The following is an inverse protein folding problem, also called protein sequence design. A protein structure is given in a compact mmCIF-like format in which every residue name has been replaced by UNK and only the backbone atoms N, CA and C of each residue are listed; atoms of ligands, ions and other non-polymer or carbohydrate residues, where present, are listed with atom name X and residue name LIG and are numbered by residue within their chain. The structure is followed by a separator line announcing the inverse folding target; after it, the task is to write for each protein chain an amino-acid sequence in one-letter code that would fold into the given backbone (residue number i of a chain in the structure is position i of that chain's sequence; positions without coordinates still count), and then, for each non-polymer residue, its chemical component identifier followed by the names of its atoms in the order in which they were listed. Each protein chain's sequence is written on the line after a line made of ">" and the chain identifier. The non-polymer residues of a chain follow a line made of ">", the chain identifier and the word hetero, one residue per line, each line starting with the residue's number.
data_IF_702666397898
#
_entry.id   IF_702666397898
#
_cell.length_a   1.000
_cell.length_b   1.000
_cell.length_c   1.000
_cell.angle_alpha   90.00
_cell.angle_beta   90.00
_cell.angle_gamma   90.00
#
_symmetry.space_group_name_H-M   'P 1'
#
loop_
_entity.id
_entity.type
_entity.pdbx_description
1 polymer ?
#
# COMPACT_ATOMS: atom_id res chain seq x y z
N UNK A 1 -19.42 30.58 -5.79
CA UNK A 1 -17.78 30.21 -5.71
C UNK A 1 -18.39 29.10 -6.15
N UNK A 2 -18.39 27.82 -6.58
CA UNK A 2 -18.68 26.14 -6.56
C UNK A 2 -16.86 25.54 -6.50
N UNK A 3 -17.01 24.84 -4.85
CA UNK A 3 -15.93 24.50 -4.29
C UNK A 3 -16.18 22.82 -4.53
N UNK A 4 -15.14 22.48 -5.70
CA UNK A 4 -14.53 21.15 -6.00
C UNK A 4 -14.00 20.79 -4.61
N UNK A 5 -14.73 19.19 -4.41
CA UNK A 5 -14.02 18.14 -3.63
C UNK A 5 -12.54 17.93 -4.00
N UNK A 6 -11.38 17.79 -3.48
CA UNK A 6 -10.25 17.62 -3.73
C UNK A 6 -9.51 15.89 -3.30
N UNK A 7 -9.33 15.07 -4.51
CA UNK A 7 -8.34 13.89 -3.89
C UNK A 7 -9.71 12.83 -3.59
N UNK A 8 -8.59 11.93 -2.70
CA UNK A 8 -9.20 10.70 -2.36
C UNK A 8 -10.60 11.27 -1.27
N UNK A 9 -10.54 12.11 -1.01
CA UNK A 9 -11.36 12.75 0.30
C UNK A 9 -12.64 12.91 -0.98
N UNK A 10 -13.14 13.25 -2.01
CA UNK A 10 -14.15 14.04 -2.53
C UNK A 10 -14.85 12.75 -3.37
N UNK A 11 -14.76 11.40 -2.87
CA UNK A 11 -15.84 10.42 -2.99
C UNK A 11 -17.18 10.73 -1.44
N UNK A 12 -18.19 9.64 -1.86
CA UNK A 12 -19.33 10.06 -0.82
C UNK A 12 -19.05 9.43 0.16
N UNK A 13 -19.19 10.04 1.46
CA UNK A 13 -18.96 9.78 2.70
C UNK A 13 -17.60 9.26 3.43
N UNK A 14 -16.33 9.70 2.26
CA UNK A 14 -14.92 9.84 2.86
C UNK A 14 -14.58 10.80 3.66
N UNK A 15 -14.02 11.21 4.33
CA UNK A 15 -13.33 12.27 5.51
C UNK A 15 -12.21 11.55 5.11
N UNK A 16 -11.20 12.70 4.99
CA UNK A 16 -9.82 13.40 5.19
C UNK A 16 -9.43 14.80 4.80
N UNK A 17 -7.95 14.79 5.02
CA UNK A 17 -7.46 16.22 5.22
C UNK A 17 -6.38 16.50 3.73
N UNK A 18 -7.13 16.83 3.12
CA UNK A 18 -6.76 18.18 1.74
C UNK A 18 -5.84 19.26 2.45
N UNK A 19 -4.32 18.98 1.69
CA UNK A 19 -3.28 19.65 2.24
C UNK A 19 -2.79 20.51 0.48
N UNK A 20 -3.05 22.00 0.52
CA UNK A 20 -2.29 22.10 -0.68
C UNK A 20 -1.51 22.96 -0.69
N UNK A 21 -0.14 22.78 -1.49
CA UNK A 21 0.60 23.55 -1.55
C UNK A 21 0.95 24.37 -2.08
N UNK A 22 1.22 25.78 -2.09
CA UNK A 22 1.42 27.23 -2.91
C UNK A 22 2.69 27.88 -3.01
N UNK A 23 3.12 28.17 -4.08
CA UNK A 23 4.45 29.25 -3.46
C UNK A 23 3.73 30.60 -3.74
N UNK A 24 4.45 31.73 -3.79
CA UNK A 24 4.51 33.58 -3.42
C UNK A 24 3.47 33.72 -4.57
N UNK A 25 3.67 33.02 -5.69
CA UNK A 25 2.80 33.82 -7.44
C UNK A 25 1.40 33.09 -7.28
N UNK A 26 0.75 32.42 -6.78
CA UNK A 26 -0.56 31.66 -6.81
C UNK A 26 -1.07 31.83 -5.05
N UNK A 27 -0.50 33.02 -4.22
CA UNK A 27 -1.39 33.47 -3.11
C UNK A 27 -2.55 34.59 -2.94
N UNK A 28 -3.07 34.93 -4.03
CA UNK A 28 -3.98 35.67 -4.56
C UNK A 28 -5.23 34.84 -4.78
N UNK A 29 -4.57 33.56 -5.39
CA UNK A 29 -5.42 32.47 -6.19
C UNK A 29 -6.05 32.05 -4.70
N UNK A 30 -5.08 32.03 -3.52
CA UNK A 30 -5.28 30.80 -2.66
C UNK A 30 -5.86 31.48 -1.14
N UNK A 31 -5.79 33.06 -1.35
CA UNK A 31 -6.43 33.96 -0.80
C UNK A 31 -7.55 34.28 0.25
N UNK A 32 -8.55 33.28 -1.32
CA UNK A 32 -9.91 33.11 -0.80
C UNK A 32 -10.42 32.28 -0.27
N UNK A 33 -9.27 30.80 -0.05
CA UNK A 33 -9.92 29.30 0.09
C UNK A 33 -9.22 29.76 1.52
N UNK A 34 -8.02 30.30 1.67
CA UNK A 34 -7.67 30.57 3.28
C UNK A 34 -9.00 31.45 3.96
N UNK A 35 -9.72 32.87 3.62
CA UNK A 35 -10.55 33.12 3.92
C UNK A 35 -11.47 32.68 5.06
N UNK A 36 -12.18 31.33 3.72
CA UNK A 36 -13.36 30.62 4.01
C UNK A 36 -13.52 29.80 4.97
N UNK A 37 -12.32 28.50 4.44
CA UNK A 37 -12.49 27.21 5.33
C UNK A 37 -11.15 26.38 5.49
N UNK A 38 -10.14 27.06 4.75
CA UNK A 38 -8.91 26.20 5.32
C UNK A 38 -8.30 27.12 6.16
N UNK A 39 -6.92 26.33 6.76
CA UNK A 39 -6.15 26.83 7.99
C UNK A 39 -5.18 26.79 7.44
N UNK A 40 -4.11 27.93 7.36
CA UNK A 40 -3.01 28.23 6.58
C UNK A 40 -1.73 27.64 7.66
N UNK A 41 -0.56 27.12 7.13
CA UNK A 41 0.83 27.20 8.06
C UNK A 41 2.06 27.30 7.05
N UNK A 42 2.64 27.83 7.64
CA UNK A 42 4.13 28.26 6.72
C UNK A 42 5.18 27.12 6.91
N UNK A 43 6.14 27.05 5.82
CA UNK A 43 6.76 26.08 5.56
C UNK A 43 7.76 26.03 7.10
N UNK A 44 8.23 27.36 7.41
CA UNK A 44 8.95 27.60 8.67
C UNK A 44 8.25 26.99 9.99
N UNK A 45 7.12 26.97 10.46
CA UNK A 45 6.76 26.23 11.27
C UNK A 45 6.36 25.07 11.25
N UNK A 46 6.40 24.23 10.08
CA UNK A 46 6.49 22.92 10.22
C UNK A 46 7.59 22.24 10.55
N UNK A 47 7.62 21.33 11.37
CA UNK A 47 8.75 20.28 12.51
C UNK A 47 8.87 18.97 11.62
N UNK A 48 9.78 18.88 11.65
CA UNK A 48 10.27 17.44 10.77
C UNK A 48 10.63 16.40 12.24
N UNK A 49 9.62 16.05 12.08
CA UNK A 49 9.52 14.79 13.07
C UNK A 49 10.76 13.74 12.79
N UNK A 50 12.01 14.08 12.95
CA UNK A 50 12.99 12.75 12.60
C UNK A 50 12.61 11.17 13.26
N UNK A 51 12.03 11.31 14.00
CA UNK A 51 11.49 9.64 14.52
C UNK A 51 10.35 9.22 13.80
N UNK A 52 9.84 10.14 13.46
CA UNK A 52 8.90 9.71 12.34
C UNK A 52 8.88 8.92 10.95
N UNK A 53 8.78 7.62 11.30
CA UNK A 53 8.85 6.97 10.06
C UNK A 53 7.14 6.70 9.31
N UNK A 54 7.22 7.02 8.25
CA UNK A 54 6.17 6.36 7.56
C UNK A 54 6.29 4.84 7.13
N UNK A 55 6.03 4.15 7.96
CA UNK A 55 6.32 2.59 7.51
C UNK A 55 4.95 1.93 6.98
N UNK A 56 4.88 1.06 6.49
CA UNK A 56 3.48 0.55 5.88
C UNK A 56 3.58 -0.57 6.70
N UNK A 57 2.01 -0.66 7.19
CA UNK A 57 1.77 -2.17 8.15
C UNK A 57 2.22 -3.26 7.07
N UNK A 58 2.10 -3.15 5.60
CA UNK A 58 2.29 -4.42 5.02
C UNK A 58 3.75 -3.87 3.57
N UNK A 59 4.90 -5.14 3.63
CA UNK A 59 5.23 -5.33 3.31
C UNK A 59 5.01 -6.50 1.79
N UNK A 60 5.42 -6.03 0.19
CA UNK A 60 5.33 -7.12 -0.91
C UNK A 60 6.23 -8.29 -1.04
N UNK A 61 5.82 -9.18 -0.99
CA UNK A 61 6.03 -10.53 -1.60
C UNK A 61 6.10 -10.89 -2.43
N UNK A 62 6.93 -10.92 -3.74
CA UNK A 62 7.04 -11.17 -4.84
C UNK A 62 7.32 -12.69 -5.26
N UNK A 63 6.39 -13.29 -5.96
CA UNK A 63 6.93 -14.58 -6.59
C UNK A 63 6.95 -14.81 -7.70
N UNK A 64 8.20 -15.28 -8.24
CA UNK A 64 8.24 -15.74 -9.48
C UNK A 64 7.22 -16.47 -10.55
N UNK A 65 5.94 -16.23 -10.35
CA UNK A 65 5.29 -17.10 -10.79
C UNK A 65 4.17 -16.45 -11.32
N UNK A 66 3.15 -16.83 -12.47
CA UNK A 66 1.57 -15.94 -12.76
C UNK A 66 0.95 -16.81 -13.79
N UNK A 67 0.18 -15.92 -14.32
CA UNK A 67 -0.96 -16.49 -15.28
C UNK A 67 0.11 -17.69 -16.33
N UNK A 68 0.91 -17.16 -16.82
CA UNK A 68 1.37 -18.71 -17.81
C UNK A 68 2.32 -19.52 -16.98
N UNK A 69 2.41 -19.50 -15.88
CA UNK A 69 3.02 -20.70 -14.89
C UNK A 69 1.33 -21.01 -14.07
N UNK A 70 0.08 -20.72 -14.51
CA UNK A 70 -1.44 -21.40 -14.73
C UNK A 70 -1.00 -20.94 -12.53
N UNK A 71 -0.52 -19.85 -12.23
CA UNK A 71 -0.79 -19.63 -10.85
C UNK A 71 -2.04 -18.78 -10.75
N UNK A 72 -2.69 -18.90 -9.56
CA UNK A 72 -4.13 -17.96 -9.46
C UNK A 72 -3.86 -17.87 -8.24
N UNK A 73 -4.77 -16.79 -7.57
CA UNK A 73 -4.57 -15.92 -6.12
C UNK A 73 -5.00 -17.14 -4.71
N UNK A 74 -5.82 -17.65 -5.78
CA UNK A 74 -6.28 -19.33 -4.80
C UNK A 74 -5.31 -20.17 -4.59
N UNK A 75 -4.43 -19.98 -5.61
CA UNK A 75 -3.35 -21.12 -5.37
C UNK A 75 -2.19 -20.58 -4.33
N UNK A 76 -2.12 -19.46 -4.46
CA UNK A 76 -1.44 -18.90 -3.40
C UNK A 76 -2.23 -18.70 -1.86
N UNK A 77 -3.17 -18.42 -1.77
CA UNK A 77 -3.78 -18.13 -0.48
C UNK A 77 -3.90 -19.21 0.15
N UNK A 78 -3.99 -20.48 -0.09
CA UNK A 78 -4.50 -21.56 -0.13
C UNK A 78 -3.33 -22.12 0.34
N UNK A 79 -2.38 -21.89 -0.09
CA UNK A 79 -1.07 -22.82 0.39
C UNK A 79 -0.45 -21.74 2.24
N UNK A 80 -0.64 -20.27 1.43
CA UNK A 80 -0.56 -19.39 2.75
C UNK A 80 -1.13 -19.61 3.66
N UNK A 81 -2.39 -19.67 3.84
CA UNK A 81 -3.56 -20.27 5.00
C UNK A 81 -3.04 -21.94 5.32
N UNK A 82 -3.29 -23.05 3.83
CA UNK A 82 -3.20 -24.14 4.61
C UNK A 82 -1.88 -25.06 5.18
N UNK A 83 -0.80 -24.57 4.18
CA UNK A 83 0.78 -25.05 4.53
C UNK A 83 1.15 -24.55 5.50
N UNK A 84 1.30 -22.85 5.30
CA UNK A 84 2.20 -21.61 6.01
C UNK A 84 1.64 -21.65 7.21
N UNK A 85 0.25 -21.90 7.43
CA UNK A 85 -0.78 -21.36 8.57
C UNK A 85 -0.29 -20.18 8.87
N UNK A 86 -0.87 -18.70 8.12
CA UNK A 86 -0.99 -17.66 8.29
C UNK A 86 -2.87 -17.74 8.30
N UNK A 87 -2.74 -16.52 9.05
CA UNK A 87 -4.47 -16.14 9.41
C UNK A 87 -4.88 -15.13 8.19
N UNK A 88 -6.05 -15.22 7.29
CA UNK A 88 -6.50 -14.24 6.13
C UNK A 88 -5.94 -12.95 6.75
N UNK A 89 -6.14 -12.53 7.72
CA UNK A 89 -6.38 -11.39 8.00
C UNK A 89 -5.14 -10.28 7.52
N UNK A 90 -3.96 -11.22 8.17
CA UNK A 90 -2.52 -10.74 7.40
C UNK A 90 -1.99 -10.64 5.80
N UNK A 91 -3.08 -11.52 5.12
CA UNK A 91 -2.80 -11.18 3.73
C UNK A 91 -3.89 -9.94 3.08
N UNK A 92 -2.83 -9.38 2.83
CA UNK A 92 -3.45 -8.28 1.91
C UNK A 92 -4.02 -8.54 -0.11
N UNK A 93 -4.01 -8.07 -0.44
CA UNK A 93 -4.39 -7.97 -2.01
C UNK A 93 -3.23 -9.07 -2.84
N UNK A 94 -3.77 -9.44 -3.37
CA UNK A 94 -2.49 -10.36 -4.57
C UNK A 94 -3.09 -9.95 -5.65
N UNK A 95 -2.10 -9.85 -6.10
CA UNK A 95 -2.04 -9.24 -7.68
C UNK A 95 -1.67 -10.40 -8.65
N UNK A 96 -2.06 -10.68 -9.48
CA UNK A 96 -1.26 -11.57 -10.39
C UNK A 96 -0.94 -11.48 -11.64
N UNK A 97 0.44 -10.96 -12.09
CA UNK A 97 0.69 -10.87 -13.76
C UNK A 97 0.99 -11.86 -14.68
N UNK A 98 1.09 -11.66 -16.15
CA UNK A 98 2.00 -12.69 -16.44
C UNK A 98 2.81 -13.52 -16.07
N UNK A 99 3.99 -13.06 -15.85
CA UNK A 99 4.92 -13.79 -14.80
C UNK A 99 5.20 -14.02 -13.90
N UNK A 100 4.96 -12.89 -12.74
CA UNK A 100 5.16 -12.82 -11.71
C UNK A 100 3.35 -12.49 -10.60
N UNK A 101 3.71 -12.45 -9.27
CA UNK A 101 2.47 -12.63 -8.44
C UNK A 101 2.80 -12.02 -7.74
N UNK A 102 2.18 -10.68 -6.69
CA UNK A 102 2.65 -9.79 -5.94
C UNK A 102 1.26 -9.75 -4.43
N UNK A 103 2.45 -10.38 -3.21
CA UNK A 103 1.22 -10.91 -2.14
C UNK A 103 1.58 -9.47 -0.83
N UNK A 104 0.51 -8.85 -0.72
CA UNK A 104 0.30 -7.69 0.72
C UNK A 104 0.85 -8.62 1.87
N UNK A 105 1.68 -8.72 2.59
CA UNK A 105 1.70 -9.22 3.80
C UNK A 105 2.16 -8.64 4.60
N UNK A 106 1.05 -8.33 6.19
CA UNK A 106 1.83 -7.76 7.18
C UNK A 106 2.75 -7.92 7.53
N UNK A 107 3.61 -7.30 8.08
CA UNK A 107 5.11 -6.99 8.34
C UNK A 107 6.03 -7.99 9.11
N UNK A 108 4.50 -8.74 10.74
CA UNK A 108 5.13 -9.28 11.28
C UNK A 108 5.03 -11.10 10.76
N UNK A 109 4.84 -10.87 9.84
CA UNK A 109 4.18 -12.69 8.94
C UNK A 109 5.25 -12.97 7.82
N UNK A 110 5.33 -11.87 7.25
CA UNK A 110 6.73 -11.15 6.01
C UNK A 110 7.59 -12.35 6.31
N UNK A 111 8.55 -12.60 7.16
CA UNK A 111 9.72 -13.08 7.55
C UNK A 111 9.31 -14.48 7.43
N UNK A 112 8.50 -15.07 8.26
CA UNK A 112 7.63 -16.36 8.10
C UNK A 112 7.30 -17.17 6.83
N UNK A 113 6.65 -16.16 5.88
CA UNK A 113 6.67 -16.55 4.94
C UNK A 113 7.25 -16.91 3.50
N UNK A 114 8.65 -15.95 3.76
CA UNK A 114 9.48 -15.76 3.06
C UNK A 114 10.12 -17.05 3.16
N UNK A 115 10.70 -17.43 4.59
CA UNK A 115 11.56 -18.53 5.18
C UNK A 115 10.69 -19.53 4.43
N UNK A 116 9.40 -20.34 5.15
CA UNK A 116 8.54 -21.21 4.74
C UNK A 116 8.32 -21.36 3.21
N UNK A 117 8.25 -20.37 2.68
CA UNK A 117 8.42 -20.73 1.03
C UNK A 117 9.41 -21.28 0.47
N UNK A 118 10.64 -21.02 0.70
CA UNK A 118 11.85 -21.82 0.34
C UNK A 118 12.24 -23.12 0.51
N UNK A 119 11.16 -23.80 1.34
CA UNK A 119 10.57 -25.24 1.54
C UNK A 119 9.73 -25.67 0.75
N UNK A 120 8.43 -24.68 0.89
CA UNK A 120 7.07 -24.94 0.56
C UNK A 120 6.85 -24.72 -1.48
N UNK A 121 5.69 -26.13 -1.57
CA UNK A 121 5.40 -25.83 -3.13
C UNK A 121 4.32 -25.19 -2.92
N UNK A 122 4.15 -23.83 -4.01
CA UNK A 122 2.53 -24.23 -4.70
C UNK A 122 2.39 -24.70 -5.85
N UNK A 123 0.84 -25.21 -5.56
CA UNK A 123 0.57 -26.58 -6.67
C UNK A 123 1.96 -27.39 -7.56
N UNK A 124 2.40 -27.87 -6.37
CA UNK A 124 3.28 -28.50 -6.79
C UNK A 124 4.66 -28.18 -7.42
N UNK A 125 4.92 -27.08 -7.32
CA UNK A 125 5.88 -26.54 -8.19
C UNK A 125 6.14 -25.24 -7.07
N UNK A 126 7.80 -25.58 -6.90
CA UNK A 126 8.72 -24.20 -6.18
C UNK A 126 8.44 -23.30 -7.29
N UNK A 127 8.29 -22.03 -6.28
CA UNK A 127 8.52 -20.83 -6.57
C UNK A 127 9.85 -19.64 -6.32
N UNK A 128 10.58 -19.32 -6.79
CA UNK A 128 11.41 -18.02 -6.10
C UNK A 128 10.80 -16.99 -6.01
N UNK A 129 11.01 -16.48 -4.36
CA UNK A 129 10.31 -15.23 -3.98
C UNK A 129 11.56 -13.85 -3.56
N UNK A 130 10.74 -13.19 -3.12
CA UNK A 130 12.08 -12.10 -2.48
C UNK A 130 10.97 -11.00 -2.72
N UNK A 131 11.27 -10.51 -0.92
CA UNK A 131 10.56 -9.16 -0.32
C UNK A 131 10.56 -7.51 -1.24
N UNK A 132 9.90 -7.31 -1.47
CA UNK A 132 10.20 -5.73 -2.61
C UNK A 132 10.23 -4.62 -1.19
N UNK A 133 11.26 -4.19 -0.72
CA UNK A 133 11.51 -2.84 0.17
C UNK A 133 11.44 -1.66 -0.34
#
# INVERSE_FOLDING_TARGET
>A
VYTHRIGRTGRADAKGTAISLYGPRDSEKCAYIITSQARTAEMKDLRVDAEFKMLSEYETLCINGGKKTKLRAGDILGTLCKEIRIEPKMIGKINITDTKSYVALHHTVTDKVFKALKKTTIKKKKYIAWILN
#
